data_IF_684748997179
#
_entry.id   IF_684748997179
#
_cell.length_a   1.000
_cell.length_b   1.000
_cell.length_c   1.000
_cell.angle_alpha   90.00
_cell.angle_beta   90.00
_cell.angle_gamma   90.00
#
_symmetry.space_group_name_H-M   'P 1'
#
loop_
_entity.id
_entity.type
_entity.pdbx_description
1 polymer ?
#
# COMPACT_ATOMS: atom_id res chain seq x y z
N UNK A 1 -13.98 -53.55 -76.87
CA UNK A 1 -14.85 -52.83 -77.25
C UNK A 1 -14.77 -51.44 -76.90
N UNK A 2 -14.69 -50.59 -77.10
CA UNK A 2 -14.72 -49.08 -77.50
C UNK A 2 -15.87 -48.39 -76.64
N UNK A 3 -16.00 -47.33 -76.17
CA UNK A 3 -16.56 -45.88 -76.59
C UNK A 3 -16.28 -44.99 -75.22
N UNK A 4 -15.12 -44.27 -75.45
CA UNK A 4 -15.15 -42.50 -76.60
C UNK A 4 -16.53 -42.05 -75.99
N UNK A 5 -16.21 -40.77 -75.20
CA UNK A 5 -16.41 -39.36 -75.51
C UNK A 5 -17.53 -38.70 -74.20
N UNK A 6 -17.63 -37.17 -73.98
CA UNK A 6 -17.20 -36.54 -74.18
C UNK A 6 -16.83 -35.73 -73.30
N UNK A 7 -16.15 -34.59 -73.54
CA UNK A 7 -16.16 -33.32 -72.79
C UNK A 7 -16.56 -32.89 -72.61
N UNK A 8 -16.82 -31.98 -71.79
CA UNK A 8 -17.50 -30.48 -71.58
C UNK A 8 -17.07 -29.83 -70.63
N UNK A 9 -16.60 -28.63 -71.09
CA UNK A 9 -15.92 -27.42 -70.45
C UNK A 9 -17.26 -26.11 -70.04
N UNK A 10 -17.07 -25.59 -68.87
CA UNK A 10 -17.28 -23.98 -68.49
C UNK A 10 -18.68 -24.22 -67.64
N UNK A 11 -18.26 -24.12 -66.47
CA UNK A 11 -19.18 -23.36 -65.47
C UNK A 11 -18.24 -22.36 -64.35
N UNK A 12 -17.50 -20.98 -64.51
CA UNK A 12 -17.40 -20.08 -64.15
C UNK A 12 -17.76 -20.04 -62.99
N UNK A 13 -17.59 -20.65 -61.70
CA UNK A 13 -18.07 -20.27 -60.36
C UNK A 13 -16.79 -19.29 -59.57
N UNK A 14 -17.13 -18.61 -59.22
CA UNK A 14 -16.78 -16.89 -58.66
C UNK A 14 -16.65 -17.55 -57.33
N UNK A 15 -15.26 -18.14 -56.44
CA UNK A 15 -14.92 -18.89 -55.39
C UNK A 15 -14.91 -16.98 -54.29
N UNK A 16 -15.78 -16.94 -53.96
CA UNK A 16 -15.23 -16.06 -53.20
C UNK A 16 -14.89 -16.51 -51.65
N UNK A 17 -13.52 -15.68 -51.53
CA UNK A 17 -12.83 -15.35 -50.40
C UNK A 17 -13.26 -14.70 -49.34
N UNK A 18 -14.04 -15.93 -48.22
CA UNK A 18 -14.17 -15.67 -47.31
C UNK A 18 -13.03 -15.36 -45.84
N UNK A 19 -12.41 -14.38 -45.90
CA UNK A 19 -11.72 -14.26 -44.94
C UNK A 19 -12.10 -14.22 -43.93
N UNK A 20 -11.25 -15.35 -42.65
CA UNK A 20 -12.02 -15.78 -41.37
C UNK A 20 -11.35 -14.23 -40.66
N UNK A 21 -12.33 -13.12 -40.04
CA UNK A 21 -12.02 -12.69 -38.81
C UNK A 21 -11.60 -13.11 -37.70
N UNK A 22 -10.60 -13.43 -37.41
CA UNK A 22 -10.10 -13.59 -36.29
C UNK A 22 -10.24 -12.22 -35.07
N UNK A 23 -11.54 -12.35 -34.13
CA UNK A 23 -11.92 -11.68 -33.24
C UNK A 23 -10.65 -12.19 -32.21
N UNK A 24 -9.40 -11.00 -31.60
CA UNK A 24 -8.59 -11.44 -30.84
C UNK A 24 -9.36 -10.81 -29.60
N UNK A 25 -10.26 -12.07 -29.35
CA UNK A 25 -10.74 -11.25 -27.69
C UNK A 25 -9.54 -11.37 -26.79
N UNK A 26 -8.70 -9.81 -26.39
CA UNK A 26 -7.75 -9.66 -25.37
C UNK A 26 -8.93 -9.94 -24.05
N UNK A 27 -8.20 -10.85 -23.58
CA UNK A 27 -8.61 -11.62 -21.82
C UNK A 27 -7.88 -10.16 -21.19
N UNK A 28 -8.89 -9.64 -20.63
CA UNK A 28 -8.26 -8.45 -19.85
C UNK A 28 -8.39 -9.58 -18.14
N UNK A 29 -7.03 -9.91 -18.02
CA UNK A 29 -6.80 -11.32 -16.87
C UNK A 29 -6.88 -9.94 -15.51
N UNK A 30 -8.26 -10.15 -14.51
CA UNK A 30 -8.51 -9.36 -13.45
C UNK A 30 -7.30 -9.16 -12.30
N UNK A 31 -6.41 -7.90 -12.40
CA UNK A 31 -5.12 -7.51 -12.03
C UNK A 31 -5.81 -8.38 -10.41
N UNK A 32 -6.03 -9.08 -9.59
CA UNK A 32 -5.44 -9.23 -8.27
C UNK A 32 -5.34 -8.59 -7.31
N UNK A 33 -5.66 -7.60 -6.64
CA UNK A 33 -4.99 -6.71 -5.49
C UNK A 33 -4.85 -7.92 -4.23
N UNK A 34 -3.42 -8.69 -4.39
CA UNK A 34 -3.39 -9.32 -3.15
C UNK A 34 -3.59 -8.60 -1.33
N UNK A 35 -4.40 -9.47 -0.80
CA UNK A 35 -4.66 -9.00 0.63
C UNK A 35 -3.53 -8.69 1.05
N UNK A 36 -3.79 -7.39 2.20
CA UNK A 36 -2.53 -7.02 2.87
C UNK A 36 -1.74 -7.88 3.95
N UNK A 37 -0.16 -7.64 3.82
CA UNK A 37 0.47 -8.48 4.12
C UNK A 37 -0.49 -8.61 5.69
N UNK A 38 -0.66 -9.22 6.58
CA UNK A 38 -0.32 -9.34 8.21
C UNK A 38 0.53 -9.11 9.10
N UNK A 39 1.94 -9.28 8.26
CA UNK A 39 3.02 -8.98 8.78
C UNK A 39 3.27 -7.75 8.75
N UNK A 40 2.84 -7.32 7.58
CA UNK A 40 3.27 -5.79 7.35
C UNK A 40 3.19 -4.62 8.22
N UNK A 41 4.50 -3.84 8.83
CA UNK A 41 4.58 -2.72 10.20
C UNK A 41 3.98 -1.52 9.33
N UNK A 42 3.99 -1.18 8.20
CA UNK A 42 3.49 0.13 7.52
C UNK A 42 2.31 0.65 8.26
N UNK A 43 1.84 1.58 8.09
CA UNK A 43 0.72 2.44 8.42
C UNK A 43 0.22 3.10 9.87
N UNK A 44 -0.55 3.30 10.27
CA UNK A 44 -0.82 4.25 11.15
C UNK A 44 -0.84 3.38 12.48
N UNK A 45 -0.42 2.96 13.88
CA UNK A 45 -0.57 2.40 14.97
C UNK A 45 -1.17 3.85 16.17
N UNK A 46 -1.59 3.25 17.15
CA UNK A 46 -2.17 3.65 17.93
C UNK A 46 -1.31 3.54 19.64
N UNK A 47 -0.56 4.25 19.59
CA UNK A 47 0.19 3.89 21.31
C UNK A 47 -1.01 4.48 22.34
N UNK A 48 -1.40 3.10 23.12
CA UNK A 48 -2.10 2.90 24.43
C UNK A 48 -2.20 3.95 25.51
N UNK A 49 -1.10 4.24 25.80
CA UNK A 49 -0.64 5.11 26.85
C UNK A 49 -0.74 6.41 25.89
N UNK A 50 -1.38 7.24 26.46
CA UNK A 50 -1.32 9.16 26.16
C UNK A 50 -2.17 9.05 24.93
N UNK A 51 -2.25 8.18 23.51
CA UNK A 51 -3.02 7.90 22.99
C UNK A 51 -2.71 8.82 21.29
N UNK A 52 -1.16 8.85 21.51
CA UNK A 52 -0.64 9.31 19.89
C UNK A 52 -0.55 7.95 18.96
N UNK A 53 -0.80 8.91 18.11
CA UNK A 53 -0.27 8.04 16.48
C UNK A 53 1.12 8.56 15.71
N UNK A 54 1.63 6.83 15.63
CA UNK A 54 2.66 6.81 14.75
C UNK A 54 2.25 6.05 13.52
N UNK A 55 2.99 6.93 12.45
CA UNK A 55 3.30 6.27 10.85
C UNK A 55 4.41 5.65 10.85
N UNK A 56 3.92 4.14 10.80
CA UNK A 56 5.65 3.41 10.03
C UNK A 56 5.46 3.64 8.42
N UNK A 57 6.45 3.76 7.73
CA UNK A 57 7.18 4.11 6.22
C UNK A 57 8.60 3.29 6.13
N UNK A 58 8.34 3.06 5.15
CA UNK A 58 9.44 3.15 4.56
C UNK A 58 10.65 3.99 4.31
N UNK A 59 11.95 3.96 4.63
CA UNK A 59 13.04 4.89 4.88
C UNK A 59 13.99 4.44 3.31
N UNK A 60 13.94 4.28 2.30
CA UNK A 60 14.48 3.48 1.50
C UNK A 60 14.53 1.11 1.90
N UNK A 61 15.44 1.50 1.71
CA UNK A 61 15.26 -0.63 2.20
C UNK A 61 14.74 -0.60 3.91
N UNK A 62 14.73 0.16 5.02
CA UNK A 62 14.48 0.43 5.80
C UNK A 62 13.63 0.75 6.25
N UNK A 63 12.93 0.27 7.90
CA UNK A 63 11.50 0.96 8.16
C UNK A 63 12.05 2.20 9.60
N UNK A 64 11.00 2.78 8.88
CA UNK A 64 11.38 4.22 9.84
C UNK A 64 9.43 4.30 10.82
N UNK A 65 9.46 5.40 11.86
CA UNK A 65 8.42 5.75 11.92
C UNK A 65 8.11 6.91 12.61
N UNK A 66 7.53 7.77 12.31
CA UNK A 66 7.23 9.12 12.77
C UNK A 66 5.91 9.31 13.79
N UNK A 67 5.84 10.19 15.10
CA UNK A 67 4.83 10.92 15.14
C UNK A 67 4.33 11.76 14.16
N UNK A 68 2.73 11.24 14.62
CA UNK A 68 1.84 12.04 13.60
C UNK A 68 0.55 12.97 13.92
N UNK A 69 0.10 12.42 15.45
CA UNK A 69 -0.50 13.05 15.90
C UNK A 69 -0.33 12.51 17.65
N UNK A 70 -0.37 14.14 18.44
CA UNK A 70 -0.69 13.94 19.57
C UNK A 70 -2.12 14.04 20.22
N UNK A 71 -2.61 13.53 21.53
CA UNK A 71 -3.95 14.10 22.21
C UNK A 71 -4.05 14.58 23.12
N UNK A 72 -2.42 14.64 23.79
CA UNK A 72 -2.39 16.21 24.67
C UNK A 72 -2.29 17.69 23.91
N UNK A 73 -3.09 18.47 24.61
CA UNK A 73 -2.49 19.69 24.02
C UNK A 73 -1.49 20.27 24.74
N UNK A 74 -0.73 21.13 23.84
CA UNK A 74 0.68 21.60 23.61
C UNK A 74 2.06 20.73 23.30
N UNK A 75 1.24 19.67 22.96
CA UNK A 75 2.70 18.48 22.56
C UNK A 75 2.45 18.93 20.93
N UNK A 76 1.91 19.20 20.19
CA UNK A 76 1.73 19.46 19.08
C UNK A 76 3.16 19.49 18.13
N UNK A 77 3.91 20.74 18.97
CA UNK A 77 5.70 20.74 18.23
C UNK A 77 6.53 19.35 18.15
N UNK A 78 5.59 18.39 18.95
CA UNK A 78 6.54 16.83 18.82
C UNK A 78 5.92 16.36 17.69
N UNK A 79 4.96 16.58 17.36
CA UNK A 79 4.33 16.19 15.58
C UNK A 79 5.58 16.38 14.54
N UNK A 80 6.00 14.81 13.73
CA UNK A 80 6.76 15.14 12.74
C UNK A 80 8.12 14.67 13.06
N UNK A 81 8.17 13.82 14.40
CA UNK A 81 9.44 13.54 15.17
C UNK A 81 9.33 11.98 15.25
N UNK A 82 10.41 11.88 14.18
CA UNK A 82 11.04 10.62 13.91
C UNK A 82 11.40 9.63 15.39
N UNK A 83 10.81 8.62 15.00
CA UNK A 83 11.23 7.85 16.38
C UNK A 83 11.73 6.54 16.72
N UNK A 84 11.57 6.32 15.27
CA UNK A 84 12.59 5.10 14.57
C UNK A 84 13.08 5.18 13.57
N UNK A 85 14.52 5.50 13.72
CA UNK A 85 15.48 5.31 12.41
C UNK A 85 16.42 4.19 11.58
N UNK A 86 15.40 3.95 10.98
CA UNK A 86 16.33 2.59 9.53
C UNK A 86 16.87 1.29 10.52
N UNK A 87 15.24 0.87 10.88
CA UNK A 87 14.87 -0.60 11.23
C UNK A 87 15.36 -1.60 9.97
N UNK A 88 16.44 -2.35 10.54
CA UNK A 88 16.28 -3.49 9.26
C UNK A 88 15.66 -4.84 9.89
N UNK A 89 15.29 -5.52 8.85
CA UNK A 89 14.07 -6.50 8.98
C UNK A 89 15.07 -7.69 10.06
N UNK A 90 15.14 -8.20 10.87
CA UNK A 90 15.78 -9.16 11.45
C UNK A 90 15.30 -10.76 11.69
N UNK A 91 13.61 -10.75 11.29
CA UNK A 91 12.87 -11.83 11.37
C UNK A 91 11.89 -11.86 10.64
N UNK A 92 10.86 -12.63 10.42
CA UNK A 92 10.04 -13.11 9.60
C UNK A 92 8.94 -11.70 9.86
N UNK A 93 8.67 -11.32 11.46
CA UNK A 93 8.07 -10.19 11.94
C UNK A 93 8.25 -9.26 12.43
N UNK A 94 9.65 -9.07 12.38
CA UNK A 94 10.78 -8.62 13.59
C UNK A 94 11.69 -7.30 12.44
N UNK A 95 11.47 -6.40 13.58
CA UNK A 95 13.00 -5.60 12.84
C UNK A 95 13.54 -4.85 14.04
N UNK A 96 14.65 -4.48 13.87
CA UNK A 96 15.83 -3.85 14.53
C UNK A 96 16.20 -2.61 14.63
N UNK A 97 16.37 -1.51 15.02
CA UNK A 97 16.72 -0.31 14.37
C UNK A 97 16.81 0.77 16.18
N UNK A 98 17.36 1.73 15.78
CA UNK A 98 17.47 2.78 16.99
C UNK A 98 15.94 3.35 16.85
N UNK A 99 15.95 3.08 18.51
CA UNK A 99 14.63 3.94 18.98
C UNK A 99 14.57 5.29 19.55
N UNK A 100 14.36 6.40 18.99
CA UNK A 100 13.89 7.42 20.24
C UNK A 100 13.21 7.97 20.65
N UNK A 101 13.45 7.97 22.54
CA UNK A 101 12.56 8.52 23.05
C UNK A 101 12.42 10.07 23.84
N UNK A 102 11.01 10.46 23.25
CA UNK A 102 11.45 11.66 22.91
C UNK A 102 11.26 12.24 24.41
N UNK A 103 10.02 11.99 25.56
CA UNK A 103 10.03 11.99 26.77
C UNK A 103 11.74 12.31 27.70
N UNK A 104 12.32 11.48 27.64
CA UNK A 104 13.94 11.30 27.82
C UNK A 104 15.10 11.82 27.23
N UNK A 105 14.65 11.96 26.07
CA UNK A 105 15.87 12.64 24.84
C UNK A 105 16.87 11.74 24.48
N UNK A 106 16.78 10.19 25.03
CA UNK A 106 17.55 9.01 24.83
C UNK A 106 17.25 7.91 23.39
N UNK A 107 18.32 7.47 23.10
CA UNK A 107 18.02 6.22 22.05
C UNK A 107 18.62 4.66 22.64
N UNK A 108 17.44 4.13 22.28
CA UNK A 108 16.97 2.73 22.76
C UNK A 108 17.28 1.61 21.63
N UNK A 109 17.84 0.59 22.03
CA UNK A 109 17.94 -0.81 20.92
C UNK A 109 16.15 -0.74 20.45
N UNK A 110 16.15 -0.53 19.91
CA UNK A 110 14.69 -0.86 19.01
C UNK A 110 13.99 -2.11 18.44
N UNK A 111 12.85 -2.88 18.98
CA UNK A 111 12.66 -3.90 18.43
C UNK A 111 11.32 -3.48 18.05
N UNK A 112 10.72 -3.95 16.74
CA UNK A 112 9.59 -4.15 16.34
C UNK A 112 9.18 -5.52 16.16
N UNK A 113 8.02 -6.15 16.02
CA UNK A 113 7.53 -7.43 16.56
C UNK A 113 6.00 -7.55 16.30
N UNK A 114 5.08 -7.75 14.85
CA UNK A 114 4.16 -7.42 14.34
C UNK A 114 3.75 -9.13 15.32
N UNK A 115 2.41 -8.78 15.61
CA UNK A 115 1.60 -9.72 16.57
C UNK A 115 0.43 -10.24 15.85
N UNK A 116 -0.18 -9.61 14.91
CA UNK A 116 -1.25 -9.56 14.42
C UNK A 116 -1.13 -8.41 13.24
N UNK A 117 -2.04 -9.00 12.57
CA UNK A 117 -2.87 -7.31 11.40
C UNK A 117 -3.08 -6.01 12.19
N UNK A 118 -3.20 -6.64 13.35
CA UNK A 118 -4.07 -5.16 14.14
C UNK A 118 -3.27 -4.92 15.33
N UNK A 119 -1.61 -5.58 15.60
CA UNK A 119 -1.05 -5.69 16.89
C UNK A 119 0.25 -5.65 16.61
N UNK A 120 0.65 -4.90 16.85
CA UNK A 120 2.66 -4.70 17.10
C UNK A 120 2.94 -3.93 18.74
N UNK A 121 4.13 -4.89 18.44
CA UNK A 121 5.01 -4.90 19.89
C UNK A 121 6.24 -3.90 19.80
N UNK A 122 6.70 -2.78 20.27
CA UNK A 122 7.11 -2.19 20.27
C UNK A 122 8.27 -2.49 21.76
N UNK A 123 9.49 -2.47 21.60
CA UNK A 123 10.27 -2.65 22.74
C UNK A 123 11.70 -1.65 22.37
N UNK A 124 11.82 -0.85 23.84
CA UNK A 124 13.14 -0.45 23.65
C UNK A 124 14.36 -1.00 24.80
N UNK A 125 15.27 -0.89 24.55
CA UNK A 125 16.54 -1.64 25.35
C UNK A 125 17.20 -0.82 25.53
N UNK A 126 18.17 -0.50 26.65
CA UNK A 126 19.56 -0.09 26.74
C UNK A 126 20.40 -0.81 26.67
N UNK A 127 21.49 -0.64 26.52
CA UNK A 127 22.56 -1.84 26.74
C UNK A 127 22.25 -3.49 26.46
N UNK A 128 20.72 -3.34 25.54
CA UNK A 128 21.04 -4.42 25.26
C UNK A 128 20.23 -5.14 26.32
N UNK A 129 19.96 -5.27 27.45
CA UNK A 129 19.31 -6.13 28.58
C UNK A 129 18.40 -5.21 29.50
N UNK A 130 18.39 -3.71 29.42
CA UNK A 130 17.18 -3.15 30.12
C UNK A 130 16.12 -3.17 29.08
N UNK A 131 15.21 -3.73 28.84
CA UNK A 131 14.07 -3.62 28.48
C UNK A 131 12.50 -3.23 28.81
N UNK A 132 12.04 -2.77 27.92
CA UNK A 132 11.00 -2.41 28.28
C UNK A 132 9.68 -1.84 26.89
N UNK A 133 8.47 -1.80 26.40
CA UNK A 133 8.45 -2.02 25.28
C UNK A 133 6.73 -2.28 25.85
N UNK A 134 5.46 -1.95 24.87
CA UNK A 134 4.31 -1.67 24.47
C UNK A 134 3.58 -2.29 23.53
N UNK A 135 2.51 -2.80 23.71
CA UNK A 135 1.66 -3.47 22.52
C UNK A 135 0.97 -2.07 21.93
N UNK A 136 1.13 -1.89 21.06
CA UNK A 136 0.46 -0.92 20.01
C UNK A 136 -0.86 -1.50 19.01
N UNK A 137 -1.99 -0.52 18.82
CA UNK A 137 -2.99 -1.03 18.18
C UNK A 137 -2.86 -0.59 16.95
N UNK A 138 -3.44 -1.61 15.39
CA UNK A 138 -3.50 -0.85 14.11
C UNK A 138 -4.75 0.30 14.04
N UNK A 139 -4.17 1.53 13.65
CA UNK A 139 -5.91 2.64 13.66
C UNK A 139 -6.04 1.98 12.18
N UNK A 140 -7.49 1.12 11.98
CA UNK A 140 -7.78 1.15 11.01
C UNK A 140 -7.84 2.36 10.05
N UNK A 141 -7.23 1.96 8.94
CA UNK A 141 -6.94 2.93 7.39
C UNK A 141 -8.40 3.81 7.26
N UNK A 142 -8.47 4.57 7.48
CA UNK A 142 -9.44 5.89 7.02
C UNK A 142 -9.53 5.02 6.07
N UNK A 143 -10.84 5.05 5.53
CA UNK A 143 -11.29 4.58 4.11
C UNK A 143 -10.84 5.50 3.09
N UNK A 144 -9.96 5.67 2.64
CA UNK A 144 -8.82 7.03 1.43
C UNK A 144 -10.20 7.40 1.16
N UNK A 145 -10.73 8.66 1.63
CA UNK A 145 -11.92 9.61 1.25
C UNK A 145 -10.88 9.86 -0.41
N UNK A 146 -10.95 8.97 -1.51
CA UNK A 146 -10.10 10.02 -2.13
C UNK A 146 -11.49 11.08 -2.67
N UNK A 147 -11.25 12.24 -2.29
CA UNK A 147 -11.73 13.57 -2.72
C UNK A 147 -10.86 14.01 -4.05
N UNK A 148 -11.06 13.28 -4.24
CA UNK A 148 -11.17 13.89 -6.01
C UNK A 148 -11.71 15.08 -6.23
N UNK A 149 -10.57 16.00 -6.12
CA UNK A 149 -11.15 17.56 -6.36
C UNK A 149 -11.85 17.21 -7.48
N UNK A 150 -13.06 17.72 -7.86
CA UNK A 150 -13.75 18.30 -8.69
C UNK A 150 -13.22 19.38 -8.95
N UNK A 151 -12.60 19.90 -10.21
CA UNK A 151 -12.45 21.10 -10.66
C UNK A 151 -14.21 22.22 -10.43
N UNK A 152 -13.55 23.12 -9.32
CA UNK A 152 -15.32 24.34 -9.66
C UNK A 152 -15.54 24.58 -11.00
N UNK A 153 -16.41 24.61 -11.63
CA UNK A 153 -16.79 24.62 -12.79
C UNK A 153 -17.32 26.34 -12.03
N UNK A 154 -16.71 26.87 -12.74
CA UNK A 154 -17.00 28.89 -13.05
C UNK A 154 -18.63 28.73 -13.86
N UNK A 155 -19.33 29.12 -12.74
CA UNK A 155 -20.49 29.74 -14.07
C UNK A 155 -20.09 31.40 -13.66
N UNK A 156 -19.71 31.08 -15.44
CA UNK A 156 -19.86 32.30 -16.31
C UNK A 156 -21.09 32.75 -15.76
N UNK A 157 -21.74 33.71 -15.76
CA UNK A 157 -22.93 34.65 -15.31
C UNK A 157 -22.94 35.64 -16.71
N UNK A 158 -23.42 35.53 -17.98
CA UNK A 158 -23.42 36.22 -18.42
C UNK A 158 -24.71 37.01 -18.37
N UNK A 159 -24.18 38.43 -18.42
CA UNK A 159 -25.14 39.46 -18.22
C UNK A 159 -24.97 39.95 -19.33
N UNK A 160 -26.30 40.28 -20.13
CA UNK A 160 -27.02 40.69 -21.55
C UNK A 160 -27.75 42.12 -20.48
N UNK A 161 -27.07 43.07 -21.03
CA UNK A 161 -27.82 44.40 -21.04
C UNK A 161 -26.83 45.73 -21.17
#
# INVERSE_FOLDING_TARGET
MRRLSVYDPLARGLARLALPIAALALLAAPVAVGAPDPNDPRGVWLRPEGGEQFSFYDCGALLCAKLISVKKEGDEKAVGTVILRGAAKSGPNEWKGKLYNAQDGKTYDGFITIKSANELRLKGCLWGFLCSGETWTRVAAAKSQNAASAPAQGKESARAE
#
